data_IF_043574498790
#
_entry.id   IF_043574498790
#
_cell.length_a   1.000
_cell.length_b   1.000
_cell.length_c   1.000
_cell.angle_alpha   90.00
_cell.angle_beta   90.00
_cell.angle_gamma   90.00
#
_symmetry.space_group_name_H-M   'P 1'
#
loop_
_entity.id
_entity.type
_entity.pdbx_description
1 polymer ?
#
# COMPACT_ATOMS: atom_id res chain seq x y z
N UNK A 1 -12.95 -6.89 30.08
CA UNK A 1 -12.47 -5.43 29.37
C UNK A 1 -10.57 -5.64 29.34
N UNK A 2 -9.89 -6.89 28.62
CA UNK A 2 -8.52 -7.14 28.59
C UNK A 2 -8.14 -6.15 27.39
N UNK A 3 -6.94 -4.88 27.59
CA UNK A 3 -6.37 -4.42 27.09
C UNK A 3 -4.77 -5.41 26.50
N UNK A 4 -5.52 -5.64 25.57
CA UNK A 4 -3.81 -6.53 25.11
C UNK A 4 -2.79 -5.52 24.82
N UNK A 5 -1.97 -5.36 25.57
CA UNK A 5 -0.41 -4.77 25.28
C UNK A 5 0.08 -5.75 24.60
N UNK A 6 0.05 -5.12 23.41
CA UNK A 6 1.15 -5.85 22.29
C UNK A 6 2.20 -5.21 22.27
N UNK A 7 2.96 -5.71 22.90
CA UNK A 7 4.37 -5.48 22.91
C UNK A 7 4.84 -4.93 21.63
N UNK A 8 5.31 -3.71 21.19
CA UNK A 8 5.92 -2.96 19.94
C UNK A 8 7.42 -2.93 20.13
N UNK A 9 7.80 -4.21 20.48
CA UNK A 9 9.41 -4.30 20.53
C UNK A 9 9.97 -4.54 19.20
N UNK A 10 9.56 -4.13 18.12
CA UNK A 10 9.95 -4.44 16.87
C UNK A 10 10.57 -3.44 16.11
N UNK A 11 9.69 -2.02 16.06
CA UNK A 11 9.39 -1.47 14.76
C UNK A 11 10.79 0.02 15.07
N UNK A 12 11.04 -0.03 13.68
CA UNK A 12 12.56 0.47 13.26
C UNK A 12 12.15 1.85 13.81
N UNK A 13 12.96 2.79 14.55
CA UNK A 13 12.91 4.24 14.73
C UNK A 13 12.75 5.15 14.05
N UNK A 14 13.14 4.74 12.76
CA UNK A 14 12.60 5.21 10.73
C UNK A 14 11.02 5.80 11.09
N UNK A 15 9.98 4.56 11.76
CA UNK A 15 8.91 4.48 11.71
C UNK A 15 7.74 5.54 12.68
N UNK A 16 8.98 5.81 13.56
CA UNK A 16 8.28 7.08 14.59
C UNK A 16 8.10 8.13 14.27
N UNK A 17 8.98 8.96 13.09
CA UNK A 17 8.93 10.24 12.64
C UNK A 17 8.78 9.81 11.30
N UNK A 18 7.29 10.74 11.04
CA UNK A 18 7.49 10.89 9.49
C UNK A 18 7.85 11.35 8.56
N UNK A 19 8.80 12.95 9.28
CA UNK A 19 9.94 13.77 8.41
C UNK A 19 11.26 12.84 8.16
N UNK A 20 11.50 11.91 9.02
CA UNK A 20 12.88 10.75 8.96
C UNK A 20 12.59 9.76 8.04
N UNK A 21 11.48 9.14 8.31
CA UNK A 21 10.49 8.60 7.08
C UNK A 21 10.40 8.43 5.60
N UNK A 22 9.85 10.09 5.65
CA UNK A 22 9.96 11.12 4.29
C UNK A 22 11.29 11.25 3.92
N UNK A 23 12.46 11.40 4.35
CA UNK A 23 13.81 11.78 3.81
C UNK A 23 14.47 10.19 3.38
N UNK A 24 14.04 9.60 4.52
CA UNK A 24 14.74 8.05 3.96
C UNK A 24 14.25 7.77 2.75
N UNK A 25 12.56 7.52 2.65
CA UNK A 25 12.06 7.03 1.67
C UNK A 25 12.19 8.07 0.20
N UNK A 26 12.93 9.25 0.25
CA UNK A 26 13.16 10.11 -0.56
C UNK A 26 14.43 9.71 -1.08
N UNK A 27 15.75 9.33 -0.26
CA UNK A 27 16.88 8.91 -0.41
C UNK A 27 16.77 7.71 -1.57
N UNK A 28 15.93 6.30 -0.41
CA UNK A 28 15.23 5.73 -1.11
C UNK A 28 14.75 5.50 -2.79
N UNK A 29 14.21 6.33 -3.20
CA UNK A 29 13.66 6.57 -4.56
C UNK A 29 14.99 7.92 -5.00
N UNK A 30 15.71 8.03 -4.81
CA UNK A 30 16.75 9.14 -6.14
C UNK A 30 16.04 10.52 -5.72
N UNK A 31 15.37 10.95 -4.80
CA UNK A 31 14.47 11.92 -4.84
C UNK A 31 13.11 12.11 -5.54
N UNK A 32 12.75 10.83 -5.88
CA UNK A 32 11.12 10.62 -6.48
C UNK A 32 9.83 9.85 -5.30
N UNK A 33 10.16 10.21 -4.45
CA UNK A 33 9.04 9.34 -3.19
C UNK A 33 7.83 10.04 -3.22
N UNK A 34 8.09 11.56 -3.60
CA UNK A 34 6.37 11.81 -4.35
C UNK A 34 5.81 11.70 -5.30
N UNK A 35 6.75 11.59 -5.98
CA UNK A 35 6.64 11.22 -7.38
C UNK A 35 5.84 9.68 -7.82
N UNK A 36 6.15 8.76 -6.58
CA UNK A 36 5.61 7.54 -6.75
C UNK A 36 4.03 7.87 -6.69
N UNK A 37 3.33 8.75 -5.72
CA UNK A 37 2.21 8.98 -5.29
C UNK A 37 1.79 9.53 -6.19
N UNK A 38 2.21 10.20 -7.08
CA UNK A 38 1.82 11.04 -8.40
C UNK A 38 1.23 10.05 -9.54
N UNK A 39 2.27 8.61 -9.42
CA UNK A 39 2.03 7.84 -10.48
C UNK A 39 0.86 7.31 -10.09
N UNK A 40 0.91 6.89 -8.87
CA UNK A 40 -0.46 6.09 -8.47
C UNK A 40 -1.47 7.09 -8.47
N UNK A 41 -2.07 7.62 -8.49
CA UNK A 41 -2.84 9.20 -8.45
C UNK A 41 -3.30 9.16 -9.97
N UNK A 42 -2.50 8.76 -10.75
CA UNK A 42 -2.98 8.74 -12.33
C UNK A 42 -3.30 8.00 -12.12
N UNK A 43 -3.34 6.67 -11.88
CA UNK A 43 -4.55 5.40 -12.21
C UNK A 43 -6.23 5.92 -11.36
N UNK A 44 -6.43 7.06 -10.70
CA UNK A 44 -7.32 6.62 -10.10
C UNK A 44 -8.74 7.27 -11.06
N UNK A 45 -9.50 6.52 -11.62
CA UNK A 45 -10.28 7.26 -12.26
C UNK A 45 -11.02 8.41 -11.71
N UNK A 46 -11.73 8.87 -12.69
CA UNK A 46 -12.50 10.43 -12.74
C UNK A 46 -13.59 9.50 -11.73
N UNK A 47 -13.88 10.27 -10.92
CA UNK A 47 -14.87 9.80 -9.61
C UNK A 47 -16.01 11.16 -9.55
N UNK A 48 -17.64 10.65 -8.79
CA UNK A 48 -18.23 11.42 -8.65
C UNK A 48 -17.31 12.70 -7.16
N UNK A 49 -18.25 13.57 -6.68
CA UNK A 49 -17.40 13.88 -5.31
C UNK A 49 -18.17 13.48 -4.10
N UNK A 50 -17.47 13.62 -3.27
CA UNK A 50 -17.61 12.48 -2.29
C UNK A 50 -17.60 11.04 -2.40
N UNK A 51 -17.25 10.22 -2.91
CA UNK A 51 -16.35 8.90 -3.18
C UNK A 51 -15.85 8.42 -2.91
N UNK A 52 -15.66 7.23 -1.92
CA UNK A 52 -15.24 6.87 -0.84
C UNK A 52 -13.53 6.18 -1.47
N UNK A 53 -12.81 6.25 -0.92
CA UNK A 53 -11.03 5.96 -1.44
C UNK A 53 -10.95 5.45 -0.30
N UNK A 54 -10.07 3.82 -0.60
CA UNK A 54 -9.83 3.47 0.69
C UNK A 54 -8.12 3.02 0.54
N UNK A 55 -7.57 3.54 1.06
CA UNK A 55 -6.13 3.29 1.62
C UNK A 55 -5.36 2.35 2.62
N UNK A 56 -4.76 0.83 2.26
CA UNK A 56 -4.25 0.08 2.94
C UNK A 56 -2.83 0.19 3.05
N UNK A 57 -2.19 -0.05 4.71
CA UNK A 57 -1.02 0.65 4.37
C UNK A 57 -0.25 1.62 4.06
N UNK A 58 -0.96 3.01 4.69
CA UNK A 58 -0.86 4.13 3.91
C UNK A 58 0.50 4.91 4.14
N UNK A 59 1.46 4.54 5.70
CA UNK A 59 2.49 5.52 5.35
C UNK A 59 2.45 6.56 5.59
N UNK A 60 2.05 7.75 4.41
CA UNK A 60 1.97 8.80 4.15
C UNK A 60 0.60 9.55 3.67
N UNK A 61 0.33 10.49 4.30
CA UNK A 61 -0.92 11.20 3.54
C UNK A 61 -0.69 11.80 2.03
N UNK A 62 -0.28 11.41 1.14
CA UNK A 62 -0.08 12.21 -0.27
C UNK A 62 -1.62 11.96 -0.68
N UNK A 63 -1.87 10.40 -0.51
CA UNK A 63 -3.07 10.13 -1.26
C UNK A 63 -4.67 10.86 -0.49
N UNK A 64 -4.27 10.78 0.88
CA UNK A 64 -5.32 11.44 1.29
C UNK A 64 -5.17 13.31 1.13
N UNK A 65 -4.29 13.80 0.88
CA UNK A 65 -4.29 15.08 0.31
C UNK A 65 -4.87 15.26 -1.45
N UNK A 66 -4.46 14.54 -1.54
CA UNK A 66 -5.37 14.43 -3.21
C UNK A 66 -6.90 14.18 -2.69
N UNK A 67 -6.90 13.34 -2.25
CA UNK A 67 -9.04 13.12 -2.29
C UNK A 67 -9.59 14.43 -1.51
N UNK A 68 -8.41 14.95 -0.76
CA UNK A 68 -9.11 16.16 -0.23
C UNK A 68 -9.11 17.50 -1.08
N UNK A 69 -8.30 17.56 -1.79
CA UNK A 69 -8.43 18.35 -3.26
C UNK A 69 -9.48 18.20 -4.03
N UNK A 70 -9.72 16.72 -4.61
CA UNK A 70 -10.39 16.40 -5.43
C UNK A 70 -12.40 16.04 -4.95
N UNK A 71 -12.03 16.50 -3.23
CA UNK A 71 -13.19 16.40 -2.79
C UNK A 71 -14.39 14.74 -2.74
N UNK A 72 -13.20 13.79 -2.42
CA UNK A 72 -13.09 12.79 -1.83
C UNK A 72 -13.05 12.04 -1.17
N UNK A 73 -13.85 11.39 -0.73
CA UNK A 73 -13.50 11.11 1.12
C UNK A 73 -12.63 9.31 0.93
N UNK A 74 -11.59 10.10 1.70
CA UNK A 74 -10.46 9.20 2.02
C UNK A 74 -10.77 8.29 3.40
N UNK A 75 -9.99 7.23 3.30
CA UNK A 75 -10.08 5.98 4.06
C UNK A 75 -8.62 5.60 4.38
N UNK A 76 -8.01 5.82 5.60
CA UNK A 76 -6.47 5.45 6.21
C UNK A 76 -6.48 3.74 6.79
N UNK A 77 -5.91 2.80 6.58
CA UNK A 77 -5.84 1.87 8.00
C UNK A 77 -4.68 1.25 7.30
N UNK A 78 -3.59 1.86 8.71
CA UNK A 78 -2.32 1.02 8.78
C UNK A 78 -2.78 1.00 10.05
N UNK A 79 -1.02 -0.29 10.12
CA UNK A 79 -0.82 -1.09 11.38
C UNK A 79 0.02 0.12 12.62
N UNK A 80 0.71 0.67 11.63
CA UNK A 80 1.41 1.74 12.45
C UNK A 80 0.75 2.81 13.30
N UNK A 81 0.56 2.95 14.34
CA UNK A 81 -0.22 4.07 15.13
C UNK A 81 0.42 5.52 15.17
N UNK A 82 1.80 5.44 15.16
CA UNK A 82 2.27 6.46 14.86
C UNK A 82 1.76 7.89 13.41
N UNK A 83 1.71 6.81 11.87
CA UNK A 83 1.00 7.05 10.68
C UNK A 83 -0.71 7.50 11.26
N UNK A 84 -1.10 6.92 11.74
CA UNK A 84 -2.56 7.00 12.35
C UNK A 84 -3.10 7.92 12.81
N UNK A 85 -2.20 8.08 14.22
CA UNK A 85 -2.13 9.64 14.83
C UNK A 85 -1.80 10.63 14.08
N UNK A 86 -0.71 10.86 13.29
CA UNK A 86 -0.47 11.64 12.57
C UNK A 86 -1.54 11.98 11.28
N UNK A 87 -2.63 11.28 10.49
CA UNK A 87 -3.09 11.16 9.73
C UNK A 87 -4.39 11.83 10.50
N UNK A 88 -4.70 11.36 11.35
CA UNK A 88 -5.57 12.10 12.37
C UNK A 88 -5.50 13.53 12.69
N UNK A 89 -4.30 13.69 12.97
CA UNK A 89 -4.33 15.19 13.41
C UNK A 89 -4.19 16.38 12.26
N UNK A 90 -4.14 15.88 11.61
CA UNK A 90 -4.36 16.47 10.08
C UNK A 90 -5.80 16.40 9.45
N UNK A 91 -6.82 15.59 10.18
CA UNK A 91 -8.22 15.79 10.04
C UNK A 91 -8.42 15.08 9.12
N UNK A 92 -7.60 13.70 8.71
CA UNK A 92 -8.08 12.59 7.82
C UNK A 92 -8.56 11.50 9.00
N UNK A 93 -9.64 10.65 7.69
CA UNK A 93 -10.03 9.17 8.57
C UNK A 93 -9.43 8.41 8.47
N UNK A 94 -8.62 8.01 9.57
CA UNK A 94 -7.35 7.05 9.79
C UNK A 94 -7.68 5.74 10.90
N UNK A 95 -7.52 4.56 10.80
CA UNK A 95 -7.72 3.60 12.11
C UNK A 95 -6.28 2.70 11.81
N UNK A 96 -5.94 2.57 13.00
CA UNK A 96 -5.08 2.08 13.74
C UNK A 96 -5.46 -0.07 13.94
N UNK A 97 -5.41 -1.00 12.79
CA UNK A 97 -5.98 -1.67 12.68
C UNK A 97 -4.81 -3.21 11.72
N UNK A 98 -5.00 -4.47 11.69
CA UNK A 98 -4.19 -5.30 11.25
C UNK A 98 -5.38 -5.64 10.48
N UNK A 99 -4.96 -5.29 9.22
CA UNK A 99 -6.01 -5.84 7.80
C UNK A 99 -5.64 -7.42 7.66
N UNK A 100 -5.02 -7.72 8.03
CA UNK A 100 -4.16 -9.14 7.93
C UNK A 100 -5.23 -10.46 8.37
N UNK A 101 -6.01 -10.21 9.52
CA UNK A 101 -6.70 -10.65 10.39
C UNK A 101 -8.10 -10.03 10.55
N UNK A 102 -8.28 -8.27 10.01
CA UNK A 102 -9.24 -8.12 10.01
C UNK A 102 -10.51 -8.89 9.23
N UNK A 103 -12.29 -8.77 9.67
CA UNK A 103 -12.73 -9.85 8.88
C UNK A 103 -12.86 -9.58 7.49
N UNK A 104 -13.47 -8.10 7.43
CA UNK A 104 -14.00 -7.25 5.92
C UNK A 104 -13.36 -5.71 6.20
N UNK A 105 -12.89 -5.16 4.67
CA UNK A 105 -12.39 -4.29 4.29
C UNK A 105 -13.63 -3.46 4.31
N UNK A 106 -13.93 -1.78 4.57
CA UNK A 106 -14.71 -1.09 4.40
C UNK A 106 -15.11 -0.94 2.95
N UNK A 107 -16.16 -0.22 2.54
CA UNK A 107 -16.33 -0.76 0.71
C UNK A 107 -15.91 0.97 0.41
N UNK A 108 -15.31 1.07 -0.74
CA UNK A 108 -14.62 2.02 -1.70
C UNK A 108 -15.08 1.77 -2.71
N UNK A 109 -15.12 2.86 -3.51
CA UNK A 109 -14.68 3.25 -5.34
C UNK A 109 -13.43 2.81 -5.35
N UNK A 110 -12.20 2.61 -4.95
CA UNK A 110 -10.99 2.75 -5.49
C UNK A 110 -10.57 1.99 -3.82
N UNK A 111 -9.53 1.39 -4.05
CA UNK A 111 -8.83 0.54 -2.90
C UNK A 111 -7.20 0.47 -3.35
N UNK A 112 -6.49 1.05 -2.58
CA UNK A 112 -4.71 1.04 -2.77
C UNK A 112 -4.23 0.98 -1.70
N UNK A 113 -2.87 0.06 -2.53
CA UNK A 113 -1.98 -0.25 -1.47
C UNK A 113 -0.70 -0.04 -2.19
N UNK A 114 0.53 0.35 -1.35
CA UNK A 114 1.77 1.21 -2.19
C UNK A 114 3.15 0.51 -1.37
N UNK A 115 3.21 -0.37 -2.30
CA UNK A 115 4.28 -1.31 -1.16
C UNK A 115 4.47 -1.85 0.00
N UNK A 116 3.04 -2.48 0.06
CA UNK A 116 3.05 -3.20 1.20
C UNK A 116 2.74 -4.48 0.68
N UNK A 117 2.37 -5.39 -0.47
CA UNK A 117 1.80 -6.61 -0.80
C UNK A 117 2.46 -7.40 -0.06
N UNK A 118 3.71 -7.36 -0.14
CA UNK A 118 4.76 -8.20 -0.55
C UNK A 118 4.98 -8.71 1.21
N UNK A 119 4.27 -8.35 2.25
CA UNK A 119 4.21 -8.77 3.69
C UNK A 119 3.26 -9.58 4.00
N UNK A 120 2.11 -9.93 2.82
CA UNK A 120 0.92 -10.99 3.08
C UNK A 120 1.90 -12.15 2.31
N UNK A 121 3.23 -12.01 1.17
CA UNK A 121 3.84 -13.49 0.97
C UNK A 121 3.96 -14.59 1.64
N UNK A 122 3.86 -16.02 1.61
CA UNK A 122 3.55 -16.26 0.39
C UNK A 122 2.07 -16.39 0.19
N UNK A 123 1.38 -15.87 1.51
CA UNK A 123 -0.22 -16.23 1.59
C UNK A 123 -1.66 -14.74 0.73
N UNK A 124 -0.77 -14.00 -0.07
CA UNK A 124 -1.36 -12.94 -1.06
C UNK A 124 -2.60 -13.18 -1.01
N UNK A 125 -3.23 -14.19 -1.81
CA UNK A 125 -4.60 -14.29 -1.97
C UNK A 125 -5.71 -13.89 -0.95
N UNK A 126 -5.60 -14.50 0.48
CA UNK A 126 -6.70 -13.49 0.95
C UNK A 126 -6.46 -11.90 1.22
N UNK A 127 -5.53 -11.13 1.21
CA UNK A 127 -5.43 -10.03 1.32
C UNK A 127 -5.88 -9.56 0.10
N UNK A 128 -5.85 -9.87 -1.53
CA UNK A 128 -6.24 -9.70 -2.47
C UNK A 128 -7.84 -9.99 -2.78
N UNK A 129 -8.21 -11.08 -1.83
CA UNK A 129 -9.93 -10.70 -2.08
C UNK A 129 -10.67 -10.02 -1.10
N UNK A 130 -10.03 -9.74 -0.32
CA UNK A 130 -10.66 -8.49 0.56
C UNK A 130 -10.28 -7.00 -0.41
N UNK A 131 -9.53 -6.79 -0.79
CA UNK A 131 -9.30 -5.87 -1.80
C UNK A 131 -10.72 -5.85 -2.72
N UNK A 132 -10.75 -6.79 -3.43
CA UNK A 132 -11.50 -7.05 -4.01
C UNK A 132 -13.14 -6.74 -4.19
N UNK A 133 -13.06 -7.51 -3.08
CA UNK A 133 -14.76 -7.62 -2.30
C UNK A 133 -14.99 -6.11 -1.66
N UNK A 134 -13.85 -4.98 -1.33
CA UNK A 134 -13.88 -3.65 -1.06
C UNK A 134 -13.64 -2.70 -1.64
N UNK A 135 -14.06 -3.13 -3.10
CA UNK A 135 -13.87 -1.70 -4.02
C UNK A 135 -13.59 -2.49 -5.65
N UNK A 136 -14.61 -1.69 -6.71
CA UNK A 136 -14.53 -2.01 -7.83
C UNK A 136 -13.49 -1.90 -8.66
N UNK A 137 -12.69 -0.60 -8.05
CA UNK A 137 -10.84 -0.80 -8.76
C UNK A 137 -10.06 -1.12 -7.61
N UNK A 138 -8.92 -1.74 -8.09
CA UNK A 138 -7.45 -1.72 -7.34
C UNK A 138 -6.73 -1.17 -7.75
N UNK A 139 -5.20 -0.31 -7.28
CA UNK A 139 -4.49 -0.22 -7.50
C UNK A 139 -2.97 -0.75 -6.52
N UNK A 140 -2.67 -1.24 -6.98
CA UNK A 140 -1.17 -1.81 -6.55
C UNK A 140 0.07 -1.62 -6.81
N UNK A 141 0.46 -0.48 -6.03
CA UNK A 141 1.81 -0.58 -6.48
C UNK A 141 3.11 -1.26 -5.86
N UNK A 142 3.68 -1.73 -5.77
CA UNK A 142 4.80 -2.75 -5.69
C UNK A 142 6.13 -2.52 -6.16
N UNK A 143 7.76 -2.03 -5.25
CA UNK A 143 9.12 -2.53 -5.60
C UNK A 143 9.03 -3.72 -6.26
N UNK A 144 9.24 -4.08 -7.45
CA UNK A 144 9.87 -4.53 -7.68
C UNK A 144 11.89 -5.07 -8.03
N UNK A 145 12.06 -5.99 -7.66
CA UNK A 145 13.24 -6.31 -7.72
C UNK A 145 14.49 -6.70 -8.79
N UNK A 146 15.14 -5.88 -9.57
CA UNK A 146 16.10 -6.96 -10.53
C UNK A 146 17.07 -7.51 -9.69
N UNK A 147 17.24 -8.71 -9.89
CA UNK A 147 18.18 -9.41 -9.43
C UNK A 147 19.80 -9.16 -9.06
N UNK A 148 19.73 -7.84 -10.40
CA UNK A 148 21.06 -7.19 -10.38
C UNK A 148 21.21 -5.82 -9.10
N UNK A 149 20.31 -5.66 -8.66
CA UNK A 149 20.09 -4.26 -8.00
C UNK A 149 20.15 -4.48 -6.51
N UNK A 150 20.58 -6.20 -6.08
CA UNK A 150 21.20 -6.61 -4.45
C UNK A 150 22.36 -6.30 -4.02
N UNK A 151 22.94 -4.87 -4.77
CA UNK A 151 24.25 -4.71 -3.84
C UNK A 151 24.13 -3.27 -3.93
N UNK A 152 24.23 -3.29 -2.58
CA UNK A 152 24.79 -2.15 -2.10
C UNK A 152 24.01 -1.56 -0.19
N UNK A 153 24.68 -0.04 0.29
CA UNK A 153 23.93 -0.24 1.30
C UNK A 153 22.88 0.43 1.21
N UNK A 154 21.86 0.61 0.32
CA UNK A 154 21.01 0.98 -0.27
C UNK A 154 19.73 -0.45 0.28
N UNK A 155 20.06 -1.77 0.04
CA UNK A 155 19.35 -3.41 1.01
C UNK A 155 19.59 -3.21 2.05
N UNK A 156 20.69 -2.56 2.61
CA UNK A 156 20.52 -2.74 4.20
C UNK A 156 19.86 -1.97 5.37
N UNK A 157 19.64 -0.40 4.76
CA UNK A 157 18.83 0.52 4.96
C UNK A 157 17.09 -0.01 4.70
N UNK A 158 16.96 -0.42 3.58
CA UNK A 158 15.66 -1.59 3.21
C UNK A 158 15.53 -1.67 3.96
N UNK A 159 16.49 -3.32 4.18
CA UNK A 159 15.70 -4.23 5.45
C UNK A 159 15.35 -3.81 6.68
N UNK A 160 16.34 -2.57 6.97
CA UNK A 160 15.69 -2.36 8.55
C UNK A 160 14.35 -1.18 8.45
N UNK A 161 14.02 -0.66 7.52
CA UNK A 161 12.94 0.64 7.57
C UNK A 161 11.78 -0.28 7.28
N UNK A 162 11.81 -1.70 6.89
CA UNK A 162 10.69 -2.27 6.05
C UNK A 162 10.53 -3.08 7.58
N UNK A 163 11.20 -3.32 8.76
CA UNK A 163 10.36 -3.57 10.06
C UNK A 163 9.43 -3.25 10.51
N UNK A 164 8.64 -3.88 10.01
CA UNK A 164 6.77 -3.81 10.51
C UNK A 164 7.02 -4.61 11.87
N UNK A 165 7.53 -5.55 11.93
CA UNK A 165 7.69 -6.61 12.99
C UNK A 165 6.72 -8.14 12.47
N UNK A 166 6.25 -7.96 11.18
CA UNK A 166 5.11 -9.13 11.14
C UNK A 166 5.43 -9.26 9.28
N UNK A 167 5.99 -10.19 8.80
CA UNK A 167 5.86 -11.16 7.57
C UNK A 167 7.40 -11.48 7.58
N UNK A 168 7.39 -12.33 6.32
CA UNK A 168 9.08 -12.30 5.53
C UNK A 168 9.35 -11.07 4.83
N UNK A 169 10.11 -10.11 5.51
CA UNK A 169 10.56 -8.94 5.49
C UNK A 169 11.95 -9.35 4.06
N UNK A 170 12.10 -10.49 3.94
CA UNK A 170 13.31 -10.51 2.99
C UNK A 170 12.69 -11.09 1.62
N UNK A 171 11.66 -11.44 1.63
CA UNK A 171 10.86 -11.48 0.16
C UNK A 171 10.35 -10.17 -0.88
N UNK A 172 11.04 -10.56 -1.72
CA UNK A 172 10.46 -9.43 -2.92
C UNK A 172 10.16 -9.91 -4.49
N UNK A 173 9.09 -9.11 -4.63
CA UNK A 173 8.72 -10.04 -6.15
C UNK A 173 9.72 -9.02 -6.94
N UNK A 174 9.87 -9.86 -8.34
CA UNK A 174 10.06 -9.05 -9.04
C UNK A 174 9.37 -8.98 -10.37
N UNK A 175 9.71 -8.06 -11.27
CA UNK A 175 8.23 -7.91 -12.33
C UNK A 175 7.36 -9.21 -13.01
N UNK A 176 8.56 -10.27 -12.95
CA UNK A 176 7.40 -11.31 -13.78
C UNK A 176 6.55 -12.57 -12.64
N UNK A 177 7.16 -12.44 -11.30
CA UNK A 177 6.95 -13.05 -10.16
C UNK A 177 5.39 -12.40 -9.36
N UNK A 178 5.39 -10.70 -9.84
CA UNK A 178 4.18 -10.28 -9.39
C UNK A 178 3.18 -10.38 -10.55
N UNK A 179 3.48 -9.95 -11.76
CA UNK A 179 2.61 -10.43 -12.81
C UNK A 179 1.99 -11.66 -12.57
N UNK A 180 2.54 -12.96 -12.65
CA UNK A 180 2.06 -14.33 -12.66
C UNK A 180 1.06 -13.95 -11.44
N UNK A 181 1.29 -13.97 -10.31
CA UNK A 181 0.84 -13.65 -8.79
C UNK A 181 -0.42 -13.27 -8.88
N UNK A 182 -0.72 -11.86 -9.94
CA UNK A 182 -1.58 -11.45 -10.08
C UNK A 182 -3.04 -12.01 -11.11
N UNK A 183 -2.37 -12.40 -12.21
CA UNK A 183 -2.78 -13.15 -13.13
C UNK A 183 -3.35 -14.87 -12.20
N UNK A 184 -2.95 -15.25 -11.56
CA UNK A 184 -3.15 -16.53 -11.01
C UNK A 184 -4.11 -15.89 -10.41
N UNK A 185 -4.19 -15.07 -9.14
CA UNK A 185 -5.52 -14.62 -8.66
C UNK A 185 -6.95 -14.27 -9.51
N UNK A 186 -6.66 -13.33 -10.16
CA UNK A 186 -7.63 -12.62 -11.07
C UNK A 186 -8.71 -13.50 -11.83
N UNK A 187 -7.78 -14.28 -12.17
CA UNK A 187 -8.91 -15.99 -12.69
C UNK A 187 -9.87 -16.47 -11.55
N UNK A 188 -9.39 -16.62 -10.32
CA UNK A 188 -10.35 -17.09 -8.80
C UNK A 188 -10.97 -15.48 -8.35
N UNK A 189 -10.45 -14.68 -8.53
CA UNK A 189 -10.88 -12.98 -7.68
C UNK A 189 -12.15 -12.42 -8.66
N UNK A 190 -12.42 -12.58 -9.91
CA UNK A 190 -13.36 -12.21 -10.97
C UNK A 190 -12.53 -10.37 -11.48
N UNK A 191 -11.35 -10.20 -11.48
CA UNK A 191 -10.61 -9.44 -11.89
C UNK A 191 -10.07 -9.38 -12.46
N UNK A 192 -9.68 -8.29 -13.49
CA UNK A 192 -9.14 -8.41 -14.83
C UNK A 192 -7.86 -7.15 -14.82
N UNK A 193 -6.74 -7.28 -14.95
CA UNK A 193 -5.57 -5.84 -15.36
C UNK A 193 -5.75 -5.26 -16.64
N UNK A 194 -6.40 -3.85 -15.71
CA UNK A 194 -6.79 -2.75 -16.81
C UNK A 194 -5.69 -1.78 -17.27
N UNK A 195 -4.69 -1.78 -16.25
CA UNK A 195 -3.46 -1.40 -16.65
C UNK A 195 -2.23 -2.17 -16.04
N UNK A 196 -0.85 -1.78 -16.24
CA UNK A 196 0.27 -2.02 -15.96
C UNK A 196 1.33 -0.91 -16.56
N UNK A 197 2.17 0.20 -15.37
CA UNK A 197 2.71 0.68 -15.40
C UNK A 197 3.72 0.77 -14.40
N UNK A 198 5.40 0.99 -15.50
CA UNK A 198 6.66 1.08 -14.20
C UNK A 198 6.74 2.81 -14.20
N UNK A 199 7.25 2.60 -12.49
CA UNK A 199 7.93 3.98 -12.28
C UNK A 199 8.77 3.47 -11.11
N UNK A 200 10.32 3.82 -11.79
CA UNK A 200 11.47 2.96 -11.05
C UNK A 200 11.70 2.04 -11.16
N UNK A 201 11.29 1.47 -9.59
CA UNK A 201 11.48 0.13 -9.36
C UNK A 201 10.62 -0.22 -9.19
N UNK A 202 8.96 0.28 -8.90
CA UNK A 202 7.97 0.55 -8.68
C UNK A 202 6.85 -0.42 -9.97
N UNK A 203 6.38 -1.35 -9.90
CA UNK A 203 5.59 -1.68 -10.62
C UNK A 203 4.00 -1.39 -10.53
N UNK A 204 3.22 -0.40 -11.07
CA UNK A 204 2.03 0.26 -10.40
C UNK A 204 1.26 -0.76 -11.49
N UNK A 205 -0.17 -1.09 -11.30
CA UNK A 205 -1.04 -2.57 -11.48
C UNK A 205 -2.50 -1.49 -11.12
N UNK A 206 -3.40 -1.37 -11.99
CA UNK A 206 -4.39 -1.48 -11.88
C UNK A 206 -5.39 -2.22 -12.05
N UNK A 207 -6.44 -2.64 -11.32
CA UNK A 207 -7.31 -4.00 -11.29
C UNK A 207 -8.60 -3.65 -11.48
N UNK A 208 -9.49 -4.45 -12.30
CA UNK A 208 -11.23 -4.08 -12.25
C UNK A 208 -11.84 -5.42 -12.08
N UNK A 209 -12.74 -5.28 -11.63
CA UNK A 209 -14.00 -6.37 -11.25
C UNK A 209 -14.55 -6.52 -12.83
N UNK A 210 -14.69 -7.32 -13.15
CA UNK A 210 -15.19 -7.92 -13.99
C UNK A 210 -16.51 -7.68 -14.70
N UNK A 211 -17.06 -7.29 -15.43
CA UNK A 211 -18.51 -6.46 -15.54
C UNK A 211 -18.56 -5.16 -15.35
N UNK A 212 -17.32 -4.65 -13.97
CA UNK A 212 -17.46 -2.79 -14.33
C UNK A 212 -17.19 -2.40 -15.42
N UNK A 213 -18.12 -1.22 -16.08
CA UNK A 213 -17.73 -0.80 -17.19
C UNK A 213 -17.87 0.90 -16.82
#
# INVERSE_FOLDING_TARGET
MHVVNVAMSGQSFIYRHLLIYRFMMNLLYGGGYKERFNKVIEQIPDLPSNSQILELCFGDTFIADYCKEKGYQWKGIDLNEHFVKTAQKLGYDATCEDIAICKDLPKAKVCIMIGSLYHFHPNTFPMLRKMVEAADTIIISEPVSNLSDNKGIIGFFAKRAANVGKGDETFRYDSTSFLSMIHENGSLLDFKILSSRRYKKDLIITLIKNGSN
#
